data_IF_419605374482
#
_entry.id   IF_419605374482
#
_cell.length_a   1.000
_cell.length_b   1.000
_cell.length_c   1.000
_cell.angle_alpha   90.00
_cell.angle_beta   90.00
_cell.angle_gamma   90.00
#
_symmetry.space_group_name_H-M   'P 1'
#
loop_
_entity.id
_entity.type
_entity.pdbx_description
1 polymer ?
#
# COMPACT_ATOMS: atom_id res chain seq x y z
N UNK A 1 -11.97 3.36 20.63
CA UNK A 1 -12.46 4.15 19.82
C UNK A 1 -14.42 4.13 19.07
N UNK A 2 -15.27 4.86 19.24
CA UNK A 2 -16.34 5.22 18.98
C UNK A 2 -16.42 4.79 17.23
N UNK A 3 -17.47 4.48 16.64
CA UNK A 3 -17.58 4.14 15.13
C UNK A 3 -17.85 5.85 14.62
N UNK A 4 -17.33 5.77 13.28
CA UNK A 4 -16.23 5.11 12.37
C UNK A 4 -14.69 4.95 12.58
N UNK A 5 -14.46 5.82 13.60
CA UNK A 5 -12.60 6.10 14.32
C UNK A 5 -12.31 4.40 14.35
N UNK A 6 -12.90 3.93 15.12
CA UNK A 6 -12.09 2.42 15.31
C UNK A 6 -12.13 1.64 14.13
N UNK A 7 -12.66 1.72 12.51
CA UNK A 7 -12.43 1.38 11.73
C UNK A 7 -11.25 1.99 11.27
N UNK A 8 -11.01 3.26 10.91
CA UNK A 8 -9.78 4.40 10.85
C UNK A 8 -8.31 3.45 11.54
N UNK A 9 -8.77 3.47 12.65
CA UNK A 9 -7.40 3.20 13.61
C UNK A 9 -7.11 1.51 13.31
N UNK A 10 -8.16 0.72 13.11
CA UNK A 10 -7.93 -0.96 12.42
C UNK A 10 -7.39 -1.16 11.48
N UNK A 11 -7.30 0.10 10.26
CA UNK A 11 -6.80 -0.03 9.20
C UNK A 11 -5.36 0.54 9.37
N UNK A 12 -5.23 1.53 10.18
CA UNK A 12 -3.72 2.09 10.73
C UNK A 12 -2.97 0.95 11.09
N UNK A 13 -3.70 0.29 11.92
CA UNK A 13 -2.61 -0.75 12.69
C UNK A 13 -2.68 -1.85 11.67
N UNK A 14 -3.51 -2.26 10.75
CA UNK A 14 -3.40 -3.33 10.00
C UNK A 14 -2.02 -2.97 9.07
N UNK A 15 -1.69 -1.68 8.99
CA UNK A 15 -0.76 -1.01 7.94
C UNK A 15 0.52 -0.41 7.77
N UNK A 16 0.18 0.10 9.55
CA UNK A 16 1.39 0.29 9.41
C UNK A 16 2.19 0.14 10.97
N UNK A 17 1.67 -1.02 12.09
CA UNK A 17 2.09 -1.93 13.35
C UNK A 17 2.31 -3.16 12.55
N UNK A 18 1.00 -3.90 11.83
CA UNK A 18 1.43 -5.12 11.14
C UNK A 18 2.19 -5.03 9.82
N UNK A 19 2.01 -4.23 9.09
CA UNK A 19 2.83 -4.47 7.64
C UNK A 19 2.44 -5.13 7.11
N UNK A 20 0.90 -5.34 6.89
CA UNK A 20 -0.21 -6.42 6.38
C UNK A 20 0.41 -6.25 4.71
N UNK A 21 0.82 -5.10 3.94
CA UNK A 21 0.94 -5.03 2.84
C UNK A 21 2.25 -5.30 2.21
N UNK A 22 3.40 -5.60 3.03
CA UNK A 22 4.31 -6.37 2.71
C UNK A 22 5.00 -7.35 3.93
N UNK A 23 4.38 -7.69 4.65
CA UNK A 23 4.47 -8.51 5.55
C UNK A 23 4.88 -9.93 4.87
N UNK A 24 4.64 -10.27 3.28
CA UNK A 24 4.64 -11.64 2.61
C UNK A 24 4.94 -11.55 1.56
N UNK A 25 6.09 -12.69 1.01
CA UNK A 25 6.48 -12.69 -0.55
C UNK A 25 5.33 -13.20 -1.22
N UNK A 26 5.31 -12.68 -2.63
CA UNK A 26 4.27 -12.85 -3.55
C UNK A 26 4.53 -14.15 -4.41
N UNK A 27 3.48 -15.16 -3.65
CA UNK A 27 3.82 -16.44 -5.06
C UNK A 27 2.86 -16.45 -6.02
N UNK A 28 3.59 -16.97 -7.17
CA UNK A 28 2.86 -17.18 -8.35
C UNK A 28 1.70 -18.31 -8.24
N UNK A 29 1.29 -18.54 -7.34
CA UNK A 29 0.35 -19.57 -6.83
C UNK A 29 -0.97 -18.36 -7.09
N UNK A 30 -0.84 -17.45 -5.96
CA UNK A 30 -1.75 -16.47 -5.74
C UNK A 30 -1.78 -15.20 -6.12
N UNK A 31 -0.89 -14.58 -6.47
CA UNK A 31 -0.26 -13.50 -6.94
C UNK A 31 0.72 -12.92 -7.92
N UNK A 32 0.59 -11.69 -8.39
CA UNK A 32 1.43 -11.49 -9.53
C UNK A 32 1.93 -9.67 -9.41
N UNK A 33 3.19 -9.41 -9.52
CA UNK A 33 3.80 -7.86 -9.20
C UNK A 33 3.11 -6.93 -10.36
N UNK A 34 2.23 -5.98 -10.16
CA UNK A 34 1.83 -5.22 -11.44
C UNK A 34 2.80 -4.49 -11.86
N UNK A 35 3.36 -3.91 -11.35
CA UNK A 35 5.08 -3.27 -11.96
C UNK A 35 5.95 -4.37 -13.24
N UNK A 36 5.95 -5.55 -12.80
CA UNK A 36 6.46 -6.49 -13.31
C UNK A 36 6.07 -6.83 -14.54
N UNK A 37 4.56 -7.06 -14.62
CA UNK A 37 3.72 -6.78 -15.43
C UNK A 37 3.55 -5.98 -16.25
N UNK A 38 3.25 -4.67 -15.80
CA UNK A 38 3.22 -3.32 -17.33
C UNK A 38 4.37 -2.63 -16.71
N UNK A 39 5.58 -2.69 -16.95
CA UNK A 39 6.95 -1.99 -16.77
C UNK A 39 6.55 -0.75 -17.45
N UNK A 40 5.85 -0.42 -18.52
CA UNK A 40 5.91 0.73 -19.47
C UNK A 40 4.90 1.78 -18.60
N UNK A 41 4.27 1.44 -17.64
CA UNK A 41 3.66 2.10 -17.26
C UNK A 41 4.61 3.17 -16.15
N UNK A 42 4.02 4.36 -16.00
CA UNK A 42 4.75 5.42 -15.77
C UNK A 42 3.88 5.50 -14.71
N UNK A 43 4.03 5.19 -13.40
CA UNK A 43 3.10 5.31 -12.47
C UNK A 43 3.90 6.74 -11.32
N UNK A 44 2.91 7.37 -10.79
CA UNK A 44 3.12 8.52 -10.28
C UNK A 44 4.11 8.38 -8.55
N UNK A 45 5.41 8.48 -8.65
CA UNK A 45 5.92 8.51 -7.44
C UNK A 45 5.72 9.04 -6.15
N UNK A 46 6.20 8.44 -4.89
CA UNK A 46 5.82 9.44 -3.63
C UNK A 46 6.16 10.65 -3.87
N UNK A 47 7.55 11.22 -4.43
CA UNK A 47 8.42 12.07 -4.39
C UNK A 47 7.25 13.32 -5.31
N UNK A 48 6.94 12.91 -6.51
CA UNK A 48 6.30 13.52 -7.30
C UNK A 48 4.97 13.97 -6.91
N UNK A 49 4.34 13.17 -6.28
CA UNK A 49 2.89 13.24 -5.19
C UNK A 49 3.37 14.58 -4.15
N UNK A 50 4.40 14.14 -3.41
CA UNK A 50 4.40 15.31 -2.77
C UNK A 50 5.17 16.53 -2.54
N UNK A 51 5.81 16.73 -3.55
CA UNK A 51 6.07 17.80 -4.52
C UNK A 51 5.13 19.10 -4.29
N UNK A 52 3.67 18.47 -4.45
CA UNK A 52 2.71 19.44 -4.63
C UNK A 52 1.96 20.37 -2.97
N UNK A 53 2.76 19.55 -2.05
CA UNK A 53 2.33 20.63 -0.68
C UNK A 53 3.71 21.40 -0.18
N UNK A 54 4.95 20.96 -1.10
CA UNK A 54 5.87 22.12 -0.69
C UNK A 54 6.21 23.31 -0.82
#
# INVERSE_FOLDING_TARGET
>A
LPFPMNIVVAIAHSVFVKGDQTNFEIEESFGVEASELYPDVKYTTVEQYLDQFV
#
